data_IF_207901900951
#
_entry.id   IF_207901900951
#
_cell.length_a   1.000
_cell.length_b   1.000
_cell.length_c   1.000
_cell.angle_alpha   90.00
_cell.angle_beta   90.00
_cell.angle_gamma   90.00
#
_symmetry.space_group_name_H-M   'P 1'
#
loop_
_entity.id
_entity.type
_entity.pdbx_description
1 polymer ?
#
# COMPACT_ATOMS: atom_id res chain seq x y z
N UNK A 1 -13.38 -1.52 13.15
CA UNK A 1 -14.70 -1.11 12.52
C UNK A 1 -13.91 0.28 11.42
N UNK A 2 -14.39 -0.53 10.39
CA UNK A 2 -13.76 -0.04 8.40
C UNK A 2 -15.05 0.71 8.01
N UNK A 3 -14.84 2.27 8.01
CA UNK A 3 -16.07 2.79 7.35
C UNK A 3 -15.64 3.13 6.05
N UNK A 4 -16.25 3.02 5.14
CA UNK A 4 -16.40 3.37 3.67
C UNK A 4 -17.07 4.43 3.43
N UNK A 5 -16.35 6.29 3.20
CA UNK A 5 -17.04 7.29 3.47
C UNK A 5 -17.19 7.76 2.01
N UNK A 6 -18.25 7.86 1.15
CA UNK A 6 -18.49 8.38 -0.13
C UNK A 6 -18.89 10.27 0.04
N UNK A 7 -18.88 10.77 1.17
CA UNK A 7 -19.48 12.23 1.02
C UNK A 7 -18.18 13.32 0.58
N UNK A 8 -17.22 12.88 0.45
CA UNK A 8 -15.96 13.83 -0.51
C UNK A 8 -16.44 13.56 -1.89
N UNK A 9 -16.58 12.90 -2.62
CA UNK A 9 -17.18 12.07 -3.75
C UNK A 9 -18.27 12.59 -4.16
N UNK A 10 -19.39 12.62 -3.78
CA UNK A 10 -20.58 13.11 -3.78
C UNK A 10 -20.80 14.40 -3.46
N UNK A 11 -19.84 15.37 -2.92
CA UNK A 11 -19.75 16.79 -2.85
C UNK A 11 -19.40 17.28 -4.05
N UNK A 12 -17.85 16.38 -4.81
CA UNK A 12 -17.50 16.71 -5.92
C UNK A 12 -18.45 16.43 -6.82
N UNK A 13 -19.22 15.27 -6.95
CA UNK A 13 -19.98 15.34 -7.95
C UNK A 13 -21.22 15.73 -7.93
N UNK A 14 -21.73 16.51 -6.86
CA UNK A 14 -22.77 17.75 -6.71
C UNK A 14 -22.83 19.14 -7.52
N UNK A 15 -21.26 19.13 -7.22
CA UNK A 15 -20.38 20.18 -7.65
C UNK A 15 -20.47 20.63 -8.84
N UNK A 16 -19.97 19.35 -9.92
CA UNK A 16 -19.95 19.34 -11.66
C UNK A 16 -21.19 19.66 -11.99
N UNK A 17 -20.81 21.21 -12.75
CA UNK A 17 -21.50 22.00 -13.77
C UNK A 17 -22.97 22.55 -13.04
N UNK A 18 -22.75 22.41 -12.06
CA UNK A 18 -24.18 23.00 -10.69
C UNK A 18 -24.30 24.26 -11.03
N UNK A 19 -23.11 24.76 -11.11
CA UNK A 19 -23.06 26.58 -10.95
C UNK A 19 -22.71 26.85 -9.78
N UNK A 20 -22.95 26.19 -8.82
CA UNK A 20 -23.25 26.84 -7.34
C UNK A 20 -21.46 27.24 -7.18
N UNK A 21 -21.55 28.30 -6.21
CA UNK A 21 -20.34 28.59 -5.31
C UNK A 21 -19.78 27.69 -4.82
N UNK A 22 -18.52 27.86 -5.21
CA UNK A 22 -17.33 27.04 -4.10
C UNK A 22 -16.93 27.58 -2.92
N UNK A 23 -17.49 26.85 -1.22
CA UNK A 23 -16.83 27.83 -0.33
C UNK A 23 -15.70 26.98 0.04
N UNK A 24 -14.60 28.21 -0.35
CA UNK A 24 -13.03 27.78 -0.45
C UNK A 24 -12.85 27.75 1.23
N UNK A 25 -13.59 28.02 1.89
CA UNK A 25 -13.06 28.42 3.45
C UNK A 25 -13.35 26.80 3.93
N UNK A 26 -14.52 25.99 3.98
CA UNK A 26 -14.67 24.91 4.03
C UNK A 26 -13.87 23.99 3.29
N UNK A 27 -13.48 24.31 2.20
CA UNK A 27 -12.78 23.01 1.92
C UNK A 27 -11.16 23.33 2.08
N UNK A 28 -10.68 24.42 2.39
CA UNK A 28 -9.46 24.51 2.91
C UNK A 28 -9.67 23.97 4.43
N UNK A 29 -10.37 24.12 5.31
CA UNK A 29 -10.69 23.73 6.52
C UNK A 29 -10.97 21.99 6.48
N UNK A 30 -11.11 21.34 5.67
CA UNK A 30 -11.24 20.31 5.39
C UNK A 30 -9.97 19.42 5.96
N UNK A 31 -9.91 18.54 6.58
CA UNK A 31 -8.89 17.93 7.08
C UNK A 31 -8.39 16.60 5.89
N UNK A 32 -9.37 16.11 5.65
CA UNK A 32 -9.63 15.14 4.59
C UNK A 32 -9.27 15.46 3.36
N UNK A 33 -9.35 17.02 2.83
CA UNK A 33 -8.98 17.73 1.77
C UNK A 33 -7.32 17.96 2.17
N UNK A 34 -7.15 18.61 3.46
CA UNK A 34 -5.64 18.59 3.40
C UNK A 34 -4.84 17.46 3.39
N UNK A 35 -5.11 16.29 3.70
CA UNK A 35 -5.01 14.66 4.00
C UNK A 35 -4.50 14.33 2.72
N UNK A 36 -5.22 14.85 1.80
CA UNK A 36 -5.00 14.27 0.16
C UNK A 36 -3.68 15.02 -1.13
N UNK A 37 -4.33 16.54 0.00
CA UNK A 37 -3.15 17.77 -0.95
C UNK A 37 -1.89 17.73 -0.32
N UNK A 38 -1.49 17.27 1.24
CA UNK A 38 -0.09 16.90 1.31
C UNK A 38 0.52 15.54 0.82
N UNK A 39 -0.45 14.94 0.82
CA UNK A 39 0.17 13.03 -0.18
C UNK A 39 0.20 13.60 -1.93
N UNK A 40 -0.50 14.25 -2.40
CA UNK A 40 -0.41 14.65 -3.58
C UNK A 40 0.88 15.87 -4.37
N UNK A 41 1.07 16.91 -3.85
CA UNK A 41 2.10 17.68 -3.46
C UNK A 41 3.56 16.93 -3.50
N UNK A 42 3.45 15.68 -2.54
CA UNK A 42 4.93 14.71 -2.82
C UNK A 42 5.42 14.46 -4.30
N UNK A 43 4.00 13.81 -4.71
CA UNK A 43 4.21 12.96 -6.19
C UNK A 43 3.95 14.28 -7.44
N UNK A 44 3.00 15.51 -7.04
CA UNK A 44 3.52 16.46 -8.43
C UNK A 44 2.97 17.78 -7.42
N UNK A 45 3.87 18.68 -7.91
CA UNK A 45 4.12 20.29 -7.48
C UNK A 45 3.42 21.58 -7.08
N UNK A 46 2.77 20.83 -8.72
CA UNK A 46 1.47 21.72 -8.92
C UNK A 46 -0.47 21.11 -8.28
N UNK A 47 0.06 20.23 -7.91
CA UNK A 47 -1.13 19.30 -6.84
C UNK A 47 -1.25 20.28 -6.09
N UNK A 48 -1.38 21.70 -5.44
CA UNK A 48 -1.36 22.59 -4.52
C UNK A 48 -3.11 22.37 -4.15
N UNK A 49 -3.29 23.00 -2.91
CA UNK A 49 -4.68 23.35 -2.00
C UNK A 49 -4.79 24.47 -3.38
N UNK A 50 -4.30 25.71 -3.60
CA UNK A 50 -4.75 26.41 -4.59
C UNK A 50 -5.57 25.94 -5.86
N UNK A 51 -4.54 24.86 -6.47
CA UNK A 51 -4.87 24.46 -7.81
C UNK A 51 -6.20 23.60 -7.53
N UNK A 52 -6.64 22.43 -6.39
CA UNK A 52 -7.37 21.87 -6.05
C UNK A 52 -8.34 23.07 -5.74
N UNK A 53 -8.76 23.92 -5.03
CA UNK A 53 -9.67 24.85 -5.27
C UNK A 53 -10.28 25.28 -6.70
N UNK A 54 -9.16 25.99 -7.85
CA UNK A 54 -9.30 26.11 -8.77
C UNK A 54 -10.04 25.22 -9.56
N UNK A 55 -9.66 24.08 -9.52
CA UNK A 55 -9.97 22.76 -10.26
C UNK A 55 -11.82 22.36 -9.73
N UNK A 56 -12.04 22.29 -8.71
CA UNK A 56 -13.36 22.44 -8.12
C UNK A 56 -14.38 24.01 -8.67
N UNK A 57 -13.84 25.22 -8.99
CA UNK A 57 -14.54 25.89 -9.58
C UNK A 57 -14.68 25.94 -10.87
N UNK A 58 -14.00 25.58 -11.70
CA UNK A 58 -13.65 24.99 -13.08
C UNK A 58 -14.56 23.58 -13.00
N UNK A 59 -14.69 23.09 -12.06
CA UNK A 59 -16.12 21.94 -12.11
C UNK A 59 -17.24 22.38 -12.04
N UNK A 60 -17.35 23.82 -10.85
CA UNK A 60 -18.48 23.69 -10.56
C UNK A 60 -19.44 25.06 -12.27
N UNK A 61 -18.56 25.29 -12.94
CA UNK A 61 -18.55 26.37 -13.80
C UNK A 61 -18.73 25.24 -15.06
N UNK A 62 -18.62 23.79 -15.49
CA UNK A 62 -18.41 23.11 -16.64
C UNK A 62 -17.51 23.29 -17.37
N UNK A 63 -16.29 23.65 -16.69
CA UNK A 63 -15.13 23.89 -17.37
C UNK A 63 -13.76 23.11 -17.14
N UNK A 64 -13.66 22.64 -18.46
CA UNK A 64 -12.20 21.78 -17.90
C UNK A 64 -10.60 22.53 -17.71
N UNK A 65 -10.32 22.80 -16.84
CA UNK A 65 -8.81 23.22 -16.32
C UNK A 65 -7.78 23.10 -17.50
N UNK A 66 -7.07 24.20 -17.79
CA UNK A 66 -6.08 24.21 -18.75
C UNK A 66 -4.70 22.98 -18.47
N UNK A 67 -4.34 23.17 -17.20
CA UNK A 67 -3.68 22.50 -15.98
C UNK A 67 -4.35 21.67 -15.35
N UNK A 68 -4.49 20.54 -15.40
CA UNK A 68 -5.46 19.86 -14.59
C UNK A 68 -5.22 19.12 -13.72
N UNK A 69 -4.30 19.10 -12.37
CA UNK A 69 -3.44 18.31 -11.97
C UNK A 69 -4.19 16.99 -11.18
N UNK A 70 -5.77 17.55 -11.08
CA UNK A 70 -6.55 16.60 -10.99
C UNK A 70 -7.65 15.44 -11.44
N UNK A 71 -7.16 15.95 -12.75
CA UNK A 71 -8.08 15.09 -13.76
C UNK A 71 -9.79 15.65 -13.53
N UNK A 72 -10.00 16.60 -13.02
CA UNK A 72 -11.57 17.29 -13.23
C UNK A 72 -12.25 17.44 -14.50
N UNK A 73 -11.41 17.61 -15.52
CA UNK A 73 -11.96 17.36 -16.93
C UNK A 73 -12.28 15.92 -17.38
N UNK A 74 -11.92 15.19 -17.02
CA UNK A 74 -12.48 13.84 -16.86
C UNK A 74 -13.67 13.75 -15.98
N UNK A 75 -13.61 14.17 -14.72
CA UNK A 75 -14.97 13.82 -13.92
C UNK A 75 -16.00 14.77 -14.68
N UNK A 76 -15.80 15.82 -15.62
CA UNK A 76 -16.92 16.53 -16.28
C UNK A 76 -17.01 16.05 -17.22
N UNK A 77 -16.42 15.70 -18.31
CA UNK A 77 -16.77 14.69 -19.09
C UNK A 77 -17.52 13.55 -19.17
N UNK A 78 -17.60 13.15 -17.76
CA UNK A 78 -17.70 10.89 -17.91
C UNK A 78 -18.54 10.98 -16.54
N UNK A 79 -19.21 12.40 -15.78
CA UNK A 79 -19.94 12.67 -14.74
C UNK A 79 -20.87 12.02 -14.38
N UNK A 80 -22.12 11.21 -15.27
CA UNK A 80 -23.15 10.00 -15.08
C UNK A 80 -22.16 8.87 -14.71
N UNK A 81 -20.89 8.18 -15.36
CA UNK A 81 -20.17 7.08 -14.90
C UNK A 81 -19.74 7.08 -13.45
N UNK A 82 -19.19 8.27 -12.89
CA UNK A 82 -18.49 8.43 -11.79
C UNK A 82 -19.93 8.23 -11.04
N UNK A 83 -21.11 8.77 -10.93
CA UNK A 83 -21.79 8.45 -10.19
C UNK A 83 -22.45 7.29 -10.27
N UNK A 84 -22.71 6.28 -11.06
CA UNK A 84 -22.97 4.82 -11.67
C UNK A 84 -21.95 4.26 -10.55
N UNK A 85 -20.30 4.36 -10.26
CA UNK A 85 -19.48 3.74 -9.75
C UNK A 85 -19.61 3.90 -8.28
N UNK A 86 -19.63 5.23 -7.65
CA UNK A 86 -19.97 5.88 -6.43
C UNK A 86 -21.58 5.00 -5.87
N UNK A 87 -22.30 4.80 -6.56
CA UNK A 87 -23.56 4.70 -6.04
C UNK A 87 -23.82 2.89 -5.85
N UNK A 88 -23.12 2.55 -6.77
CA UNK A 88 -23.00 0.78 -6.99
C UNK A 88 -21.81 0.61 -5.54
N UNK A 89 -20.91 1.15 -5.33
CA UNK A 89 -19.78 1.12 -4.13
C UNK A 89 -20.74 1.29 -2.70
N UNK A 90 -21.49 2.35 -2.47
CA UNK A 90 -22.41 2.33 -1.60
C UNK A 90 -23.34 0.97 -1.00
N UNK A 91 -23.75 1.22 -2.17
CA UNK A 91 -24.85 -0.38 -2.37
C UNK A 91 -23.83 -1.62 -1.34
N UNK A 92 -22.50 -1.73 -1.29
CA UNK A 92 -21.26 -3.19 -1.09
C UNK A 92 -20.52 -2.15 -0.08
N UNK A 93 -20.87 -1.32 0.11
CA UNK A 93 -19.82 -0.51 1.08
C UNK A 93 -19.55 -1.39 2.11
N UNK A 94 -20.65 -1.88 2.90
CA UNK A 94 -20.26 -2.70 4.31
C UNK A 94 -19.98 -4.34 3.99
N UNK A 95 -20.41 -4.82 2.95
CA UNK A 95 -19.60 -5.91 2.49
C UNK A 95 -18.32 -5.98 2.39
N UNK A 96 -17.90 -5.16 1.77
CA UNK A 96 -16.04 -4.42 1.36
C UNK A 96 -15.68 -4.30 2.73
N UNK A 97 -16.08 -3.15 3.77
CA UNK A 97 -15.89 -3.36 5.20
C UNK A 97 -15.60 -4.42 5.96
N UNK A 98 -16.97 -5.29 6.10
CA UNK A 98 -16.89 -6.48 6.39
C UNK A 98 -15.79 -8.00 6.41
N UNK A 99 -15.52 -7.78 5.32
CA UNK A 99 -14.34 -8.90 4.38
C UNK A 99 -13.41 -8.45 4.68
N UNK A 100 -12.93 -6.72 4.79
CA UNK A 100 -11.55 -6.47 5.02
C UNK A 100 -11.11 -6.52 6.52
N UNK A 101 -12.48 -6.30 7.34
CA UNK A 101 -12.06 -6.51 8.91
C UNK A 101 -11.67 -8.10 9.20
N UNK A 102 -12.61 -8.58 8.39
CA UNK A 102 -12.31 -10.24 8.92
C UNK A 102 -10.65 -10.97 8.15
N UNK A 103 -10.26 -9.88 7.42
CA UNK A 103 -8.86 -10.37 6.72
C UNK A 103 -7.94 -9.70 7.96
N UNK A 104 -8.30 -8.86 8.63
CA UNK A 104 -7.45 -7.97 9.65
C UNK A 104 -7.45 -8.25 10.67
N UNK A 105 -8.51 -8.70 11.54
CA UNK A 105 -8.56 -9.35 12.77
C UNK A 105 -7.72 -10.17 13.07
N UNK A 106 -7.49 -11.29 12.06
CA UNK A 106 -6.40 -12.21 13.08
C UNK A 106 -5.33 -11.95 13.17
N UNK A 107 -5.12 -10.54 12.53
CA UNK A 107 -3.32 -9.91 13.09
C UNK A 107 -3.46 -9.18 14.11
N UNK A 108 -4.49 -8.60 14.22
CA UNK A 108 -4.58 -7.41 15.37
C UNK A 108 -3.74 -8.36 16.98
N UNK A 109 -3.37 -6.88 17.24
CA UNK A 109 -3.25 -7.66 19.21
C UNK A 109 -4.00 -7.52 19.78
N UNK A 110 -4.47 -8.61 21.15
CA UNK A 110 -5.79 -9.16 21.87
C UNK A 110 -5.38 -7.44 22.01
N UNK A 111 -7.16 -7.19 22.20
CA UNK A 111 -7.77 -5.78 22.57
C UNK A 111 -7.79 -4.92 21.95
N UNK A 112 -7.04 -4.31 21.04
CA UNK A 112 -6.73 -3.64 19.88
C UNK A 112 -8.19 -3.61 18.91
N UNK A 113 -9.01 -2.41 19.34
CA UNK A 113 -9.99 -1.93 18.73
C UNK A 113 -9.54 -0.52 17.24
N UNK A 114 -9.35 -1.23 16.47
CA UNK A 114 -9.07 -0.53 15.31
C UNK A 114 -10.45 0.29 14.82
N UNK A 115 -10.18 1.55 14.31
CA UNK A 115 -10.73 2.36 13.31
C UNK A 115 -10.29 2.86 12.27
N UNK A 116 -11.28 2.90 11.19
CA UNK A 116 -10.43 3.34 9.92
C UNK A 116 -11.21 4.06 9.11
N UNK A 117 -11.10 4.73 8.27
CA UNK A 117 -11.68 5.46 7.13
C UNK A 117 -11.39 5.61 5.98
N UNK A 118 -12.16 4.62 4.80
CA UNK A 118 -12.10 5.07 3.38
C UNK A 118 -12.60 5.95 2.95
N UNK A 119 -12.07 6.76 2.49
CA UNK A 119 -12.16 7.87 1.53
C UNK A 119 -12.54 7.62 0.11
N UNK A 120 -13.66 7.91 -0.73
CA UNK A 120 -13.26 8.03 -2.08
C UNK A 120 -12.62 9.50 -2.60
N UNK A 121 -12.04 9.31 -3.63
CA UNK A 121 -11.41 10.31 -3.69
C UNK A 121 -11.77 10.64 -5.07
N UNK A 122 -12.67 11.96 -5.86
CA UNK A 122 -12.56 12.41 -6.71
C UNK A 122 -12.09 13.73 -6.63
N UNK A 123 -11.21 14.22 -7.56
CA UNK A 123 -10.72 14.06 -8.11
C UNK A 123 -9.10 13.39 -8.27
N UNK A 124 -8.47 12.56 -8.37
CA UNK A 124 -7.25 11.82 -8.40
C UNK A 124 -6.62 10.94 -9.56
N UNK A 125 -5.12 10.99 -9.78
CA UNK A 125 -4.49 11.18 -10.83
C UNK A 125 -3.76 9.50 -11.32
N UNK A 126 -3.55 9.01 -9.95
CA UNK A 126 -3.05 7.34 -9.98
C UNK A 126 -4.09 6.22 -9.52
N UNK A 127 -4.23 5.35 -10.72
CA UNK A 127 -5.20 4.52 -10.30
C UNK A 127 -4.42 3.45 -9.22
N UNK A 128 -4.91 3.53 -8.09
CA UNK A 128 -4.77 3.16 -6.87
C UNK A 128 -5.33 3.29 -5.29
N UNK A 129 -4.66 3.48 -4.59
CA UNK A 129 -5.36 4.16 -3.48
C UNK A 129 -4.08 4.22 -2.62
N UNK A 130 -4.09 5.37 -1.12
CA UNK A 130 -2.94 5.74 -0.29
C UNK A 130 -3.64 5.73 0.82
N UNK A 131 -2.71 5.62 1.97
CA UNK A 131 -3.18 6.48 3.22
C UNK A 131 -2.26 7.40 3.97
N UNK A 132 -3.33 8.72 4.32
CA UNK A 132 -2.59 9.78 4.81
C UNK A 132 -3.43 10.54 6.18
N UNK A 133 -2.90 10.68 7.11
CA UNK A 133 -3.35 10.99 8.49
C UNK A 133 -4.72 10.09 8.92
N UNK A 134 -4.21 8.87 9.03
CA UNK A 134 -5.16 7.91 9.19
C UNK A 134 -6.40 7.74 8.63
N UNK A 135 -6.40 7.75 6.97
CA UNK A 135 -7.69 8.16 6.21
C UNK A 135 -6.78 7.00 4.77
N UNK A 136 -7.59 6.52 4.23
CA UNK A 136 -7.33 5.93 3.13
C UNK A 136 -7.83 6.18 1.62
N UNK A 137 -7.28 6.55 0.87
CA UNK A 137 -8.09 7.57 -0.68
C UNK A 137 -8.15 6.53 -1.85
N UNK A 138 -9.14 5.99 -2.65
CA UNK A 138 -9.03 5.39 -3.10
C UNK A 138 -9.86 6.63 -4.57
N UNK A 139 -9.33 5.81 -5.98
CA UNK A 139 -9.34 6.61 -6.71
C UNK A 139 -10.57 5.81 -7.85
N UNK A 140 -11.89 6.74 -7.70
CA UNK A 140 -12.97 6.78 -8.42
C UNK A 140 -12.47 5.84 -9.98
N UNK A 141 -11.88 6.00 -10.35
CA UNK A 141 -11.82 6.81 -12.25
C UNK A 141 -11.27 5.26 -12.96
N UNK A 142 -10.76 4.68 -11.73
CA UNK A 142 -10.19 2.92 -12.50
C UNK A 142 -11.04 2.08 -12.15
N UNK A 143 -12.29 2.31 -10.97
CA UNK A 143 -13.26 0.98 -10.65
C UNK A 143 -13.64 0.90 -12.33
N UNK A 144 -14.25 -0.10 -12.54
CA UNK A 144 -15.54 -0.56 -13.74
C UNK A 144 -16.72 0.19 -13.16
N UNK A 145 -17.64 0.39 -14.11
CA UNK A 145 -19.19 0.43 -14.19
C UNK A 145 -19.93 -0.58 -13.26
N UNK A 146 -19.71 -1.60 -13.45
CA UNK A 146 -20.11 -2.43 -12.74
C UNK A 146 -19.05 -3.14 -12.15
N UNK A 147 -18.66 -2.91 -10.48
CA UNK A 147 -18.31 -2.42 -9.41
C UNK A 147 -18.09 -4.34 -8.66
N UNK A 148 -19.35 -4.77 -9.38
CA UNK A 148 -19.20 -6.43 -9.26
C UNK A 148 -18.02 -6.76 -9.47
N UNK A 149 -17.07 -6.52 -10.79
CA UNK A 149 -16.47 -7.53 -11.27
C UNK A 149 -15.15 -6.50 -10.25
N UNK A 150 -15.08 -5.61 -10.01
CA UNK A 150 -13.96 -5.16 -9.20
C UNK A 150 -14.19 -5.36 -7.57
N UNK A 151 -15.00 -6.17 -6.98
CA UNK A 151 -14.79 -6.01 -5.75
C UNK A 151 -13.96 -6.94 -5.35
N UNK A 152 -13.29 -7.54 -5.43
CA UNK A 152 -12.58 -8.54 -5.04
C UNK A 152 -11.00 -7.89 -4.93
N UNK A 153 -10.47 -6.51 -6.13
CA UNK A 153 -9.22 -5.88 -6.13
C UNK A 153 -9.88 -4.73 -5.30
N UNK A 154 -10.72 -4.08 -4.65
CA UNK A 154 -11.26 -3.12 -3.66
C UNK A 154 -11.35 -3.81 -2.58
N UNK A 155 -11.94 -4.75 -1.93
CA UNK A 155 -11.32 -5.56 -1.25
C UNK A 155 -10.48 -5.46 -0.51
N UNK A 156 -9.24 -6.36 -1.23
CA UNK A 156 -7.71 -6.46 -1.36
C UNK A 156 -7.28 -4.80 -1.07
N UNK A 157 -7.46 -4.09 -2.06
CA UNK A 157 -7.25 -2.39 -1.63
C UNK A 157 -7.25 -2.00 0.00
N UNK A 158 -8.60 -1.96 0.14
CA UNK A 158 -9.01 -1.71 1.33
C UNK A 158 -8.56 -2.55 2.58
N UNK A 159 -8.24 -3.84 2.81
CA UNK A 159 -7.27 -4.56 2.98
C UNK A 159 -6.08 -4.01 3.39
N UNK A 160 -5.69 -3.85 2.07
CA UNK A 160 -3.78 -3.62 2.13
C UNK A 160 -3.58 -2.01 2.83
N UNK A 161 -4.67 -1.07 2.44
CA UNK A 161 -4.28 0.37 2.80
C UNK A 161 -4.67 0.39 4.44
N UNK A 162 -5.88 -0.01 4.67
CA UNK A 162 -6.09 -0.33 6.32
C UNK A 162 -5.34 -1.02 7.04
N UNK A 163 -4.31 -1.85 6.54
CA UNK A 163 -3.67 -2.19 7.20
C UNK A 163 -2.17 -1.69 8.08
N UNK A 164 -2.20 -0.98 6.51
CA UNK A 164 -1.18 0.37 7.06
C UNK A 164 -1.36 0.82 8.38
N UNK A 165 -2.25 1.39 8.80
CA UNK A 165 -2.83 2.16 9.66
C UNK A 165 -2.69 1.37 10.88
N UNK A 166 -3.22 -0.45 11.16
CA UNK A 166 -2.60 -1.15 12.16
C UNK A 166 -0.73 -1.25 12.42
N UNK A 167 -0.52 -1.37 11.27
CA UNK A 167 0.92 -1.61 11.29
C UNK A 167 1.37 0.37 11.74
N UNK A 168 1.39 0.73 11.43
CA UNK A 168 1.70 2.13 12.72
C UNK A 168 1.52 2.47 13.76
N UNK A 169 0.88 1.04 14.31
CA UNK A 169 0.56 0.99 15.83
C UNK A 169 1.35 -0.31 16.16
N UNK A 170 1.74 -1.27 15.55
CA UNK A 170 2.37 -2.44 15.73
C UNK A 170 3.33 -2.50 15.41
N UNK A 171 3.93 -2.16 14.51
CA UNK A 171 5.38 -2.48 13.76
C UNK A 171 6.12 -1.73 14.67
N UNK A 172 7.07 -2.38 14.73
CA UNK A 172 8.58 -1.87 15.39
C UNK A 172 8.68 -0.20 14.14
N UNK A 173 8.98 0.44 15.09
CA UNK A 173 9.06 2.15 14.55
C UNK A 173 10.44 2.16 14.64
N UNK A 174 11.17 2.38 13.58
CA UNK A 174 12.34 2.67 13.74
C UNK A 174 12.40 3.86 14.12
N UNK A 175 13.86 4.18 14.88
CA UNK A 175 14.26 5.44 15.04
C UNK A 175 15.14 5.69 13.17
N UNK A 176 14.57 5.83 12.61
CA UNK A 176 15.03 6.03 10.82
C UNK A 176 16.27 6.91 11.17
N UNK A 177 17.49 6.30 11.09
CA UNK A 177 18.66 6.94 10.84
C UNK A 177 18.94 7.63 9.69
N UNK A 178 19.84 8.47 9.32
CA UNK A 178 19.98 8.70 7.88
C UNK A 178 20.32 8.19 6.79
N UNK A 179 19.38 7.97 5.79
CA UNK A 179 19.82 6.73 4.55
C UNK A 179 21.03 7.53 4.25
N UNK A 180 22.02 8.33 4.57
CA UNK A 180 23.01 8.26 4.57
C UNK A 180 24.32 7.54 4.93
N UNK A 181 23.58 6.30 5.83
CA UNK A 181 24.56 5.50 6.36
C UNK A 181 23.92 4.15 5.75
N UNK A 182 24.60 3.11 5.88
CA UNK A 182 24.52 1.91 5.01
C UNK A 182 23.49 1.41 5.92
N UNK A 183 23.42 1.18 7.42
CA UNK A 183 22.63 0.81 8.08
C UNK A 183 21.14 1.35 8.28
N UNK A 184 20.93 2.91 8.15
CA UNK A 184 19.86 3.38 7.73
C UNK A 184 19.57 3.04 6.76
N UNK A 185 20.26 3.13 5.71
CA UNK A 185 19.63 2.82 3.49
C UNK A 185 19.40 0.83 4.27
N UNK A 186 19.34 -0.06 4.77
CA UNK A 186 19.22 -1.18 4.33
C UNK A 186 17.97 -1.41 5.12
N UNK A 187 18.06 -0.42 6.66
CA UNK A 187 16.91 -0.76 7.82
C UNK A 187 15.63 -0.11 7.43
N UNK A 188 15.71 0.96 5.84
CA UNK A 188 15.04 1.62 5.17
C UNK A 188 13.91 0.60 4.75
N UNK A 189 15.10 -0.43 3.95
CA UNK A 189 14.41 -1.11 2.68
C UNK A 189 13.85 -2.44 3.53
N UNK A 190 14.46 -2.88 4.45
CA UNK A 190 13.70 -3.82 5.04
C UNK A 190 12.31 -3.62 5.82
N UNK A 191 12.18 -2.30 6.37
CA UNK A 191 11.34 -1.46 7.03
C UNK A 191 9.99 -1.42 5.81
N UNK A 192 10.07 -1.39 4.56
CA UNK A 192 9.45 -1.06 3.09
C UNK A 192 9.32 -2.78 2.79
N UNK A 193 10.14 -3.67 3.02
CA UNK A 193 9.43 -4.93 2.65
C UNK A 193 8.73 -5.48 3.68
N UNK A 194 8.85 -5.54 5.14
CA UNK A 194 8.18 -6.02 6.07
C UNK A 194 6.81 -5.40 5.99
N UNK A 195 6.37 -3.90 5.73
CA UNK A 195 5.18 -2.91 5.72
C UNK A 195 4.87 -3.60 4.37
N UNK A 196 5.18 -3.01 3.03
CA UNK A 196 4.34 -3.68 2.36
C UNK A 196 4.04 -5.25 2.32
N UNK A 197 5.25 -6.28 2.12
CA UNK A 197 4.58 -7.49 2.45
C UNK A 197 3.69 -7.98 3.13
N UNK A 198 3.87 -7.56 4.17
CA UNK A 198 2.55 -8.32 4.98
C UNK A 198 1.15 -7.30 4.92
N UNK A 199 1.39 -6.45 4.32
CA UNK A 199 -0.07 -6.01 4.08
C UNK A 199 -0.58 -6.14 2.67
N UNK A 200 0.12 -6.58 1.74
CA UNK A 200 -0.19 -7.53 0.32
C UNK A 200 -0.27 -8.58 0.74
N UNK A 201 0.28 -9.41 2.01
CA UNK A 201 -0.31 -10.56 1.97
C UNK A 201 -1.90 -10.61 2.56
N UNK A 202 -2.03 -9.60 4.13
CA UNK A 202 -3.46 -9.86 4.53
C UNK A 202 -4.43 -9.21 3.53
N UNK A 203 -4.21 -8.05 2.64
CA UNK A 203 -5.05 -7.88 1.40
C UNK A 203 -4.95 -8.95 0.60
N UNK A 204 -4.36 -10.31 0.61
CA UNK A 204 -4.81 -11.40 -0.20
C UNK A 204 -4.43 -11.06 -1.93
N UNK A 205 -3.74 -10.13 -2.25
CA UNK A 205 -3.25 -9.94 -3.54
C UNK A 205 -3.29 -10.87 -4.86
N UNK A 206 -3.34 -12.18 -3.85
CA UNK A 206 -3.13 -13.43 -4.70
C UNK A 206 -4.77 -13.77 -5.26
N UNK A 207 -5.62 -13.31 -4.56
CA UNK A 207 -7.16 -13.35 -4.66
C UNK A 207 -7.66 -12.57 -6.16
N UNK A 208 -7.12 -11.72 -6.50
CA UNK A 208 -7.34 -10.72 -7.51
C UNK A 208 -7.09 -12.12 -8.89
N UNK A 209 -6.17 -13.09 -8.81
CA UNK A 209 -5.96 -13.48 -10.31
C UNK A 209 -6.77 -14.34 -10.71
N UNK A 210 -7.46 -14.99 -10.29
CA UNK A 210 -8.74 -15.80 -11.01
C UNK A 210 -9.72 -14.61 -11.43
N UNK A 211 -9.86 -13.13 -10.91
CA UNK A 211 -10.85 -12.74 -11.28
C UNK A 211 -10.85 -12.33 -13.10
N UNK A 212 -12.66 -12.52 -13.65
CA UNK A 212 -12.31 -12.35 -14.49
C UNK A 212 -13.04 -10.97 -15.25
N UNK A 213 -12.54 -10.25 -16.19
CA UNK A 213 -12.94 -8.98 -16.36
C UNK A 213 -12.33 -8.11 -15.38
N UNK A 214 -13.19 -6.78 -14.97
CA UNK A 214 -12.90 -5.77 -14.10
C UNK A 214 -12.92 -4.56 -14.76
N UNK A 215 -12.39 -3.82 -13.70
CA UNK A 215 -12.23 -2.04 -14.56
C UNK A 215 -10.63 -2.13 -14.33
N UNK A 216 -9.77 -1.09 -14.66
CA UNK A 216 -8.30 -0.95 -14.47
C UNK A 216 -7.99 -1.12 -13.50
N UNK A 217 -8.26 -0.98 -12.44
CA UNK A 217 -7.75 -1.33 -10.69
C UNK A 217 -7.76 -2.96 -11.01
N UNK A 218 -8.75 -3.82 -11.15
CA UNK A 218 -8.73 -4.94 -11.25
C UNK A 218 -7.37 -5.81 -11.99
N UNK A 219 -7.81 -5.13 -13.31
CA UNK A 219 -6.72 -5.42 -14.73
C UNK A 219 -5.18 -5.25 -14.62
N UNK A 220 -4.81 -3.97 -13.77
CA UNK A 220 -3.62 -3.55 -13.06
C UNK A 220 -2.83 -4.73 -11.74
N UNK A 221 -3.68 -4.57 -10.65
CA UNK A 221 -3.90 -5.55 -9.74
C UNK A 221 -3.33 -7.42 -10.07
N UNK A 222 -4.46 -7.59 -11.47
CA UNK A 222 -3.99 -8.99 -11.74
C UNK A 222 -3.20 -9.28 -12.25
N UNK A 223 -2.41 -8.44 -13.10
CA UNK A 223 -1.34 -8.21 -14.38
C UNK A 223 0.03 -8.23 -13.05
N UNK A 224 -0.12 -7.12 -12.00
CA UNK A 224 1.16 -7.36 -11.38
C UNK A 224 0.93 -8.84 -9.90
N UNK A 225 0.44 -8.99 -9.55
CA UNK A 225 -0.01 -10.55 -9.16
C UNK A 225 0.60 -11.90 -9.76
N UNK A 226 -0.21 -11.70 -10.90
CA UNK A 226 0.46 -12.55 -11.69
C UNK A 226 1.94 -12.99 -12.51
N UNK A 227 1.73 -11.58 -13.14
CA UNK A 227 3.51 -11.17 -13.28
C UNK A 227 4.91 -11.45 -12.09
N UNK A 228 4.49 -10.85 -11.20
CA UNK A 228 5.05 -11.50 -9.98
C UNK A 228 5.20 -12.94 -9.47
N UNK A 229 3.91 -13.80 -9.61
CA UNK A 229 4.03 -14.92 -9.23
C UNK A 229 4.75 -15.93 -10.26
N UNK A 230 4.85 -15.38 -11.25
CA UNK A 230 5.82 -16.27 -12.48
C UNK A 230 6.72 -16.28 -12.37
N UNK A 231 7.55 -14.94 -11.80
CA UNK A 231 8.80 -14.44 -11.36
C UNK A 231 9.50 -14.75 -10.34
N UNK A 232 8.59 -15.36 -9.17
CA UNK A 232 8.85 -15.20 -7.87
C UNK A 232 10.57 -15.80 -7.63
N UNK A 233 10.53 -16.58 -8.38
CA UNK A 233 12.18 -16.92 -8.27
C UNK A 233 13.14 -15.80 -8.15
N UNK A 234 12.95 -15.50 -9.44
CA UNK A 234 13.51 -14.12 -9.98
C UNK A 234 13.70 -13.18 -8.97
N UNK A 235 12.23 -12.73 -8.92
CA UNK A 235 12.25 -11.46 -7.68
C UNK A 235 12.99 -11.59 -6.45
N UNK A 236 13.10 -12.79 -6.05
CA UNK A 236 14.04 -13.13 -4.64
C UNK A 236 15.48 -12.83 -5.17
N UNK A 237 15.92 -13.24 -6.19
CA UNK A 237 16.98 -12.83 -6.23
C UNK A 237 17.43 -11.85 -6.64
N UNK A 238 16.30 -10.93 -7.07
CA UNK A 238 16.79 -9.38 -7.03
C UNK A 238 17.06 -8.81 -5.77
N UNK A 239 16.08 -9.16 -5.19
CA UNK A 239 15.86 -8.45 -4.04
C UNK A 239 17.06 -8.46 -3.40
N UNK A 240 17.69 -9.64 -3.38
CA UNK A 240 19.34 -10.38 -2.66
C UNK A 240 20.08 -9.34 -3.09
N UNK A 241 20.12 -9.09 -4.69
CA UNK A 241 21.21 -8.41 -5.13
C UNK A 241 21.19 -6.95 -4.77
N UNK A 242 19.92 -6.47 -4.76
CA UNK A 242 19.61 -4.99 -4.35
C UNK A 242 20.03 -4.94 -2.91
N UNK A 243 19.92 -5.42 -1.78
CA UNK A 243 20.34 -5.45 -0.47
C UNK A 243 21.92 -5.58 -0.45
N UNK A 244 22.53 -6.27 -1.23
CA UNK A 244 24.27 -6.40 -1.32
C UNK A 244 24.70 -5.31 -2.12
N UNK A 245 23.92 -4.74 -2.71
CA UNK A 245 24.16 -3.00 -3.61
C UNK A 245 24.14 -2.19 -2.91
N UNK A 246 23.43 -2.13 -1.90
CA UNK A 246 22.93 -1.08 -0.85
C UNK A 246 24.35 -1.73 0.27
N UNK A 247 24.43 -2.90 0.80
CA UNK A 247 25.33 -2.88 1.90
C UNK A 247 26.86 -2.82 1.50
N UNK A 248 27.10 -2.80 0.06
CA UNK A 248 28.08 -2.38 -0.36
C UNK A 248 28.64 -1.20 -1.07
N UNK A 249 27.39 -0.25 -0.89
CA UNK A 249 27.60 1.27 -1.72
C UNK A 249 28.46 1.93 -0.70
N UNK A 250 29.30 2.80 -1.23
CA UNK A 250 30.16 4.02 -1.08
C UNK A 250 29.29 5.12 -0.38
N UNK A 251 28.23 5.45 -1.25
CA UNK A 251 27.46 6.59 -0.95
C UNK A 251 25.85 5.74 -1.03
N UNK A 252 25.46 5.80 0.19
CA UNK A 252 24.07 4.83 0.48
C UNK A 252 22.80 5.22 0.37
N UNK A 253 22.79 6.81 0.05
CA UNK A 253 21.63 7.58 -0.40
C UNK A 253 20.75 7.33 -1.71
N UNK A 254 21.54 7.82 -2.70
CA UNK A 254 20.95 7.70 -4.02
C UNK A 254 20.90 6.26 -4.07
N UNK A 255 21.97 5.08 -3.62
CA UNK A 255 21.82 3.85 -3.49
C UNK A 255 20.39 3.43 -3.54
N UNK A 256 20.24 3.46 -2.29
CA UNK A 256 19.00 3.06 -1.45
C UNK A 256 17.86 3.79 -2.33
N UNK A 257 17.82 4.52 -2.55
CA UNK A 257 16.59 5.37 -3.67
C UNK A 257 16.32 5.00 -4.94
N UNK A 258 17.41 4.21 -5.12
CA UNK A 258 17.50 3.30 -6.44
C UNK A 258 16.91 1.87 -6.14
N UNK A 259 17.55 1.72 -5.52
CA UNK A 259 16.84 -0.05 -5.02
C UNK A 259 15.50 0.01 -4.26
N UNK A 260 14.79 1.01 -3.62
CA UNK A 260 13.64 1.21 -3.08
C UNK A 260 12.64 1.52 -4.84
N UNK A 261 13.46 2.21 -5.65
CA UNK A 261 12.56 2.16 -6.79
C UNK A 261 12.16 1.13 -7.45
N UNK A 262 13.60 0.41 -7.82
CA UNK A 262 13.17 -1.12 -8.47
C UNK A 262 12.56 -1.88 -7.66
N UNK A 263 12.53 -2.02 -6.40
CA UNK A 263 12.00 -3.30 -5.54
C UNK A 263 10.04 -2.83 -5.34
N UNK A 264 10.06 -1.53 -5.22
CA UNK A 264 8.76 -1.03 -4.47
C UNK A 264 7.70 -0.28 -5.05
N UNK A 265 8.68 0.46 -6.40
CA UNK A 265 7.72 1.26 -6.88
C UNK A 265 6.55 0.42 -8.10
N UNK A 266 5.45 0.92 -8.36
CA UNK A 266 5.00 0.52 -9.83
C UNK A 266 5.44 0.71 -10.90
N UNK A 267 6.85 0.66 -11.15
CA UNK A 267 7.67 1.21 -12.60
C UNK A 267 8.53 -0.12 -13.24
N UNK A 268 9.48 -0.32 -13.09
CA UNK A 268 9.73 -1.62 -13.69
C UNK A 268 9.91 -3.11 -13.67
N UNK A 269 9.78 -3.28 -12.26
CA UNK A 269 9.69 -4.74 -11.88
C UNK A 269 8.13 -4.53 -10.53
N UNK A 270 6.94 -3.65 -11.28
CA UNK A 270 5.82 -4.05 -10.75
C UNK A 270 5.56 -4.26 -9.41
N UNK A 271 6.42 -3.53 -8.31
CA UNK A 271 5.98 -3.95 -6.87
C UNK A 271 6.47 -5.19 -6.80
N UNK A 272 7.46 -5.41 -6.66
CA UNK A 272 8.12 -6.96 -6.49
C UNK A 272 8.38 -7.13 -5.23
N UNK A 273 8.82 -6.23 -4.13
CA UNK A 273 8.94 -6.18 -3.11
C UNK A 273 7.55 -6.16 -2.47
N UNK A 274 6.69 -6.19 -2.46
CA UNK A 274 5.29 -5.95 -2.03
C UNK A 274 5.37 -7.74 -2.09
N UNK A 275 5.65 -8.57 -3.28
CA UNK A 275 5.03 -9.76 -3.19
C UNK A 275 6.21 -10.70 -2.29
N UNK A 276 6.95 -10.47 -2.78
CA UNK A 276 8.50 -11.11 -2.65
C UNK A 276 8.06 -11.02 -0.79
N UNK A 277 8.01 -9.72 -0.16
CA UNK A 277 7.03 -9.49 1.16
C UNK A 277 6.30 -10.69 1.66
N UNK A 278 5.12 -10.96 1.01
CA UNK A 278 4.13 -11.44 0.79
C UNK A 278 4.40 -12.80 0.56
N UNK A 279 5.15 -13.55 0.35
CA UNK A 279 5.40 -15.11 0.05
C UNK A 279 6.30 -15.36 1.64
N UNK A 280 6.99 -13.96 2.26
CA UNK A 280 7.59 -14.44 2.83
C UNK A 280 7.03 -14.59 4.58
N UNK A 281 5.74 -13.46 4.64
CA UNK A 281 4.85 -13.02 5.28
C UNK A 281 3.67 -14.78 5.59
N UNK A 282 3.57 -15.30 4.52
CA UNK A 282 3.05 -16.93 4.48
C UNK A 282 3.81 -17.54 4.83
N UNK A 283 4.97 -17.72 4.24
CA UNK A 283 5.96 -18.79 4.58
C UNK A 283 6.32 -18.92 6.03
N UNK A 284 6.13 -17.87 6.59
CA UNK A 284 6.28 -17.74 8.44
C UNK A 284 5.08 -18.03 8.79
N UNK A 285 4.17 -17.62 8.59
CA UNK A 285 2.42 -17.91 9.22
C UNK A 285 2.13 -19.33 8.84
N UNK A 286 2.81 -19.76 7.59
CA UNK A 286 2.45 -21.43 7.64
C UNK A 286 3.42 -22.38 8.61
N UNK A 287 4.89 -21.69 8.46
CA UNK A 287 5.55 -22.69 9.42
C UNK A 287 5.64 -22.26 10.89
N UNK A 288 5.61 -21.37 11.23
CA UNK A 288 5.45 -20.99 12.96
C UNK A 288 3.57 -20.69 13.62
N UNK A 289 3.19 -20.43 12.72
CA UNK A 289 1.75 -19.66 12.85
C UNK A 289 1.63 -18.22 12.70
N UNK A 290 0.20 -17.76 13.10
CA UNK A 290 0.03 -16.25 12.86
C UNK A 290 0.31 -15.75 14.03
N UNK A 291 0.33 -16.03 14.77
CA UNK A 291 0.91 -15.27 16.38
C UNK A 291 2.13 -15.27 15.93
N UNK A 292 3.05 -16.50 15.58
CA UNK A 292 4.51 -15.69 15.27
C UNK A 292 4.64 -14.49 14.42
N UNK A 293 3.92 -14.36 13.21
CA UNK A 293 3.84 -13.53 12.08
C UNK A 293 3.88 -12.52 13.06
N UNK A 294 2.58 -12.15 13.64
CA UNK A 294 2.87 -10.76 14.65
C UNK A 294 3.68 -10.87 15.34
N UNK A 295 3.71 -11.17 16.21
CA UNK A 295 5.44 -11.51 16.65
C UNK A 295 6.78 -10.82 16.54
N UNK A 296 7.07 -11.32 15.26
CA UNK A 296 8.13 -10.75 14.53
C UNK A 296 7.53 -9.66 13.46
N UNK A 297 6.60 -8.99 13.14
CA UNK A 297 6.13 -7.97 12.98
C UNK A 297 6.59 -6.69 14.24
N UNK A 298 6.77 -7.32 15.41
CA UNK A 298 7.10 -6.08 16.26
C UNK A 298 8.40 -5.89 16.73
N UNK A 299 9.14 -6.91 15.97
CA UNK A 299 10.31 -6.68 15.90
C UNK A 299 11.24 -5.74 15.04
N UNK A 300 12.57 -5.74 15.03
CA UNK A 300 13.09 -5.07 14.26
C UNK A 300 13.08 -5.14 12.91
N UNK A 301 12.96 -4.48 11.55
CA UNK A 301 12.47 -4.80 10.33
C UNK A 301 13.41 -5.90 9.78
N UNK A 302 14.74 -6.13 10.27
CA UNK A 302 15.84 -7.36 9.25
C UNK A 302 15.39 -8.66 10.59
N UNK A 303 14.71 -8.78 11.37
CA UNK A 303 14.44 -10.16 11.78
C UNK A 303 13.40 -10.66 11.32
N UNK A 304 12.51 -9.84 9.97
CA UNK A 304 11.50 -10.37 9.20
C UNK A 304 12.39 -11.22 8.48
N UNK A 305 13.65 -10.54 7.48
CA UNK A 305 14.08 -11.32 6.71
C UNK A 305 14.92 -12.36 7.46
N UNK A 306 15.64 -12.61 9.08
CA UNK A 306 15.87 -13.49 9.70
C UNK A 306 14.92 -14.29 9.76
N UNK A 307 13.87 -14.44 10.35
CA UNK A 307 12.86 -15.18 10.54
C UNK A 307 12.21 -16.47 9.44
N UNK A 308 12.05 -15.74 7.92
CA UNK A 308 11.86 -16.24 6.83
C UNK A 308 13.41 -17.46 6.71
N UNK A 309 13.90 -16.65 6.53
CA UNK A 309 15.91 -17.25 6.37
C UNK A 309 15.75 -18.68 7.15
N UNK A 310 15.25 -18.55 8.64
CA UNK A 310 15.05 -19.91 9.87
C UNK A 310 14.01 -20.40 8.87
N UNK A 311 12.68 -20.61 8.60
CA UNK A 311 11.45 -21.39 8.22
C UNK A 311 12.46 -21.80 6.82
N UNK A 312 13.00 -21.34 5.97
CA UNK A 312 13.54 -21.60 4.93
C UNK A 312 14.16 -22.98 4.93
N UNK A 313 15.30 -22.42 5.95
CA UNK A 313 16.21 -23.50 6.12
C UNK A 313 15.94 -25.01 7.07
N UNK A 314 14.66 -24.14 7.50
CA UNK A 314 14.29 -25.88 8.22
C UNK A 314 13.42 -26.84 7.46
N UNK A 315 13.33 -26.29 6.39
CA UNK A 315 12.31 -26.72 5.47
C UNK A 315 12.33 -27.09 3.68
N UNK A 316 14.07 -27.93 4.58
CA UNK A 316 14.62 -28.49 3.10
C UNK A 316 14.42 -28.97 1.49
N UNK A 317 13.14 -29.64 1.81
CA UNK A 317 12.28 -30.12 1.09
C UNK A 317 11.58 -29.81 0.65
N UNK A 318 10.96 -28.74 0.73
CA UNK A 318 9.70 -27.70 0.32
C UNK A 318 10.13 -26.94 -1.03
N UNK A 319 10.22 -27.58 -2.52
CA UNK A 319 10.74 -26.56 -3.14
C UNK A 319 10.11 -25.03 -3.80
N UNK A 320 9.30 -25.11 -3.07
CA UNK A 320 7.80 -23.71 -3.20
C UNK A 320 8.85 -22.71 -1.92
N UNK A 321 9.59 -22.90 -1.20
CA UNK A 321 10.28 -21.95 -0.34
C UNK A 321 11.21 -21.40 -0.96
N UNK A 322 11.26 -20.56 -1.38
CA UNK A 322 12.18 -19.10 -1.87
C UNK A 322 13.07 -18.96 -0.62
N UNK A 323 14.33 -18.79 -1.12
CA UNK A 323 15.54 -18.15 0.10
C UNK A 323 15.95 -16.76 -0.65
N UNK A 324 15.93 -15.71 0.07
CA UNK A 324 17.36 -14.61 -0.15
C UNK A 324 18.06 -15.21 0.19
N UNK A 325 19.12 -14.62 -1.04
CA UNK A 325 20.54 -15.37 -0.86
C UNK A 325 21.11 -14.77 0.51
N UNK A 326 22.56 -15.77 0.44
CA UNK A 326 23.53 -15.26 1.58
C UNK A 326 23.62 -13.76 2.06
N UNK A 327 23.67 -13.12 0.85
CA UNK A 327 23.92 -11.26 0.88
C UNK A 327 22.81 -10.64 1.44
N UNK A 328 21.53 -11.39 1.56
CA UNK A 328 20.67 -10.70 1.68
C UNK A 328 20.88 -10.96 3.85
N UNK A 329 21.01 -12.32 3.98
CA UNK A 329 21.13 -12.49 5.26
C UNK A 329 21.72 -11.92 6.14
N UNK A 330 23.56 -11.60 5.18
CA UNK A 330 24.62 -10.96 6.28
C UNK A 330 24.34 -9.52 6.10
N UNK A 331 23.50 -8.66 4.87
CA UNK A 331 22.54 -7.51 5.56
C UNK A 331 22.05 -7.43 6.32
N UNK A 332 20.94 -8.60 6.55
CA UNK A 332 19.91 -8.67 7.83
C UNK A 332 20.74 -8.91 9.27
N UNK A 333 21.47 -9.22 9.47
CA UNK A 333 22.37 -9.59 10.63
C UNK A 333 23.54 -8.31 10.79
N UNK A 334 24.09 -7.85 9.78
CA UNK A 334 24.82 -6.90 10.06
C UNK A 334 23.94 -5.64 10.51
N UNK A 335 23.18 -5.38 10.48
CA UNK A 335 21.44 -4.92 10.21
C UNK A 335 21.87 -4.37 12.62
N UNK A 336 21.35 -5.85 12.71
CA UNK A 336 20.74 -6.84 13.61
C UNK A 336 21.93 -6.29 14.69
N UNK A 337 23.53 -6.81 14.45
CA UNK A 337 24.10 -6.72 15.15
C UNK A 337 25.14 -5.03 15.59
N UNK A 338 24.49 -4.01 14.71
CA UNK A 338 24.60 -2.95 14.38
C UNK A 338 23.29 -2.43 15.96
N UNK A 339 22.39 -2.97 16.32
CA UNK A 339 21.25 -2.93 17.31
C UNK A 339 21.50 -3.28 18.24
N UNK A 340 22.87 -4.34 18.73
CA UNK A 340 23.26 -4.92 19.66
C UNK A 340 22.61 -6.28 20.19
N UNK A 341 21.86 -6.59 19.29
CA UNK A 341 21.39 -7.83 19.32
C UNK A 341 20.07 -8.49 20.63
N UNK A 342 19.32 -7.06 20.88
CA UNK A 342 18.35 -7.74 22.21
C UNK A 342 17.54 -8.09 21.39
N UNK A 343 16.79 -8.25 19.90
CA UNK A 343 15.35 -8.65 19.46
C UNK A 343 15.57 -9.29 18.62
N UNK A 344 15.09 -10.63 19.19
CA UNK A 344 15.33 -12.13 18.16
C UNK A 344 13.98 -12.30 17.79
N UNK A 345 13.93 -12.99 16.65
CA UNK A 345 13.27 -13.73 16.15
C UNK A 345 12.61 -15.31 16.16
N UNK A 346 13.88 -15.85 16.98
CA UNK A 346 13.57 -16.89 18.17
C UNK A 346 12.91 -17.09 19.09
N UNK A 347 12.07 -15.86 19.62
CA UNK A 347 11.53 -15.85 20.63
C UNK A 347 9.82 -15.73 20.33
N UNK A 348 9.47 -15.40 18.83
CA UNK A 348 8.32 -15.89 18.04
C UNK A 348 7.63 -17.21 17.79
N UNK A 349 8.58 -17.99 18.04
CA UNK A 349 9.42 -19.45 17.15
C UNK A 349 7.70 -20.04 17.42
N UNK A 350 7.01 -20.41 18.84
CA UNK A 350 5.99 -20.81 19.53
C UNK A 350 6.59 -22.15 19.53
#
# INVERSE_FOLDING_TARGET
MITINTSMADRTLALVCSGAEVDETAVRASEVVQAQIQHNLRLRDTATMDAYVAALRAASACQAPADDPFRIGDVIANRAAYRTKIDALKVRQDEIAAVAAARIEPYLPAGMDYRGDVVLAVPYFSCGGFAARGRFFIDVRCLADDISADNEALTMLVTHETFHAIQEQVLFQPEVGPNTTTHGALESLFSALITEGTATYVGRADAVMPATGGGMLTQINRRFAGDNAQRMRANFSLLTMLFDHVRRARDPEPTVRDAYSIGFSGGTYQEMGYFVGAQMAGDIERAWGRDALVCVMRLPPEQFVLAHDAVAAASTADPALLRLGPAAEDAARYVARRRGGQHGYAACRG
#
